data_IF_234786669181
#
_entry.id   IF_234786669181
#
_cell.length_a   1.000
_cell.length_b   1.000
_cell.length_c   1.000
_cell.angle_alpha   90.00
_cell.angle_beta   90.00
_cell.angle_gamma   90.00
#
_symmetry.space_group_name_H-M   'P 1'
#
loop_
_entity.id
_entity.type
_entity.pdbx_description
1 polymer ?
#
# COMPACT_ATOMS: atom_id res chain seq x y z
N UNK A 1 -24.37 -16.30 8.83
CA UNK A 1 -23.43 -16.41 10.00
C UNK A 1 -22.86 -14.73 9.29
N UNK A 2 -23.04 -13.61 10.38
CA UNK A 2 -22.62 -12.86 10.14
C UNK A 2 -21.64 -12.69 10.99
N UNK A 3 -19.97 -12.83 10.06
CA UNK A 3 -18.43 -12.28 11.15
C UNK A 3 -18.34 -10.86 11.49
N UNK A 4 -18.69 -10.42 12.54
CA UNK A 4 -18.14 -9.10 13.42
C UNK A 4 -17.23 -8.85 12.43
N UNK A 5 -17.93 -7.83 11.62
CA UNK A 5 -16.61 -6.55 10.97
C UNK A 5 -15.83 -6.24 12.05
N UNK A 6 -14.70 -6.54 11.61
CA UNK A 6 -13.36 -6.51 12.58
C UNK A 6 -12.85 -5.00 12.19
N UNK A 7 -12.89 -3.82 13.16
CA UNK A 7 -12.89 -2.13 12.78
C UNK A 7 -11.34 -2.29 13.44
N UNK A 8 -10.36 -1.52 12.84
CA UNK A 8 -9.15 -1.21 13.52
C UNK A 8 -9.48 -0.40 14.37
N UNK A 9 -9.44 -0.36 15.66
CA UNK A 9 -8.98 -0.03 16.85
C UNK A 9 -8.24 1.56 16.94
N UNK A 10 -7.32 1.39 16.26
CA UNK A 10 -6.77 2.82 16.04
C UNK A 10 -5.98 2.84 14.32
N UNK A 11 -6.99 3.36 13.82
CA UNK A 11 -6.91 3.29 12.03
C UNK A 11 -6.02 4.47 11.91
N UNK A 12 -4.88 3.86 10.71
CA UNK A 12 -3.75 5.12 10.32
C UNK A 12 -4.21 6.05 9.16
N UNK A 13 -5.60 6.09 8.48
CA UNK A 13 -5.56 7.07 7.93
C UNK A 13 -6.19 8.63 8.40
N UNK A 14 -6.35 8.61 10.25
CA UNK A 14 -6.25 9.78 10.62
C UNK A 14 -5.09 10.06 11.18
N UNK A 15 -4.11 9.16 11.10
CA UNK A 15 -2.64 9.58 11.86
C UNK A 15 -1.27 9.76 10.79
N UNK A 16 -1.81 9.24 9.34
CA UNK A 16 -0.89 9.31 8.31
C UNK A 16 -0.36 10.69 8.02
N UNK A 17 -0.76 11.80 8.30
CA UNK A 17 -0.30 13.14 8.31
C UNK A 17 1.02 13.21 9.53
N UNK A 18 0.79 12.55 10.11
CA UNK A 18 1.85 12.75 11.49
C UNK A 18 3.02 11.81 10.88
N UNK A 19 3.04 10.67 9.89
CA UNK A 19 4.76 10.26 9.61
C UNK A 19 5.46 11.17 8.79
N UNK A 20 6.51 11.22 8.95
CA UNK A 20 7.63 12.25 8.19
C UNK A 20 7.59 12.29 6.62
N UNK A 21 7.08 13.09 6.31
CA UNK A 21 6.73 13.56 5.06
C UNK A 21 8.12 12.95 4.01
N UNK A 22 9.17 13.19 4.48
CA UNK A 22 10.62 12.68 3.87
C UNK A 22 10.48 10.69 3.96
N UNK A 23 9.86 10.47 4.66
CA UNK A 23 9.50 8.74 4.85
C UNK A 23 8.29 8.90 2.95
N UNK A 24 8.83 7.70 2.17
CA UNK A 24 8.35 7.38 1.03
C UNK A 24 7.20 6.21 1.59
N UNK A 25 5.83 5.83 0.69
CA UNK A 25 5.18 4.81 1.02
C UNK A 25 5.03 4.47 -0.23
N UNK A 26 4.77 3.16 0.18
CA UNK A 26 3.77 2.52 -1.52
C UNK A 26 2.92 1.50 -1.05
N UNK A 27 1.72 1.34 -1.11
CA UNK A 27 0.53 0.48 -1.13
C UNK A 27 0.14 -0.77 -2.09
N UNK A 28 0.31 -1.43 -2.01
CA UNK A 28 0.39 -2.89 -2.74
C UNK A 28 -0.70 -3.37 -2.41
N UNK A 29 -1.99 -3.48 -3.99
CA UNK A 29 -3.12 -4.55 -3.68
C UNK A 29 -3.03 -5.56 -5.05
N UNK A 30 -3.99 -6.09 -4.39
CA UNK A 30 -4.52 -7.20 -5.65
C UNK A 30 -5.48 -6.54 -6.46
N UNK A 31 -5.26 -7.14 -8.09
CA UNK A 31 -6.66 -6.56 -8.29
C UNK A 31 -7.94 -7.31 -8.23
N UNK A 32 -8.04 -8.10 -7.56
CA UNK A 32 -9.03 -8.94 -7.12
C UNK A 32 -9.26 -9.29 -5.61
N UNK A 33 -8.60 -8.39 -4.74
CA UNK A 33 -9.33 -8.14 -3.65
C UNK A 33 -10.50 -7.75 -3.35
N UNK A 34 -11.24 -7.94 -2.66
CA UNK A 34 -12.58 -7.02 -1.72
C UNK A 34 -12.22 -6.26 -1.32
N UNK A 35 -10.74 -5.81 -0.26
CA UNK A 35 -10.33 -4.60 -0.36
C UNK A 35 -10.04 -3.92 -1.72
N UNK A 36 -10.64 -2.52 -1.81
CA UNK A 36 -10.21 -1.80 -2.83
C UNK A 36 -9.25 -0.66 -2.76
N UNK A 37 -8.73 0.12 -3.86
CA UNK A 37 -7.79 1.09 -3.54
C UNK A 37 -7.98 2.27 -3.21
N UNK A 38 -9.25 2.44 -2.14
CA UNK A 38 -9.29 3.99 -1.70
C UNK A 38 -8.84 4.36 -1.23
N UNK A 39 -8.22 3.76 0.03
CA UNK A 39 -7.70 4.18 0.90
C UNK A 39 -6.24 4.28 0.56
N UNK A 40 -5.80 3.74 -0.13
CA UNK A 40 -4.38 4.29 -0.68
C UNK A 40 -4.57 5.75 -1.59
N UNK A 41 -5.48 5.81 -1.88
CA UNK A 41 -5.48 6.99 -2.99
C UNK A 41 -6.39 8.07 -1.91
N UNK A 42 -6.57 8.15 -0.55
CA UNK A 42 -7.02 8.96 0.28
C UNK A 42 -5.63 9.38 1.00
N UNK A 43 -4.59 8.56 1.16
CA UNK A 43 -3.46 8.43 1.31
C UNK A 43 -2.32 9.54 0.49
N UNK A 44 -2.40 9.40 -0.71
CA UNK A 44 -1.64 9.87 -1.69
C UNK A 44 -2.52 11.32 -1.71
N UNK A 45 -3.82 11.67 -1.43
CA UNK A 45 -4.70 12.94 -1.34
C UNK A 45 -3.98 13.74 0.34
N UNK A 46 -3.70 13.25 0.89
CA UNK A 46 -3.26 13.59 2.36
C UNK A 46 -1.62 13.62 2.53
N UNK A 47 -0.91 13.57 1.79
CA UNK A 47 0.60 13.05 1.26
C UNK A 47 1.07 13.88 0.16
N UNK A 48 0.43 15.07 0.11
CA UNK A 48 0.85 15.45 -1.15
C UNK A 48 2.21 16.17 -1.42
N UNK A 49 3.20 16.02 0.05
CA UNK A 49 4.45 16.52 -0.25
C UNK A 49 5.39 15.08 0.20
N UNK A 50 4.91 14.15 -0.16
CA UNK A 50 5.53 13.08 0.52
C UNK A 50 5.50 11.85 -0.87
N UNK A 51 5.85 11.27 -1.24
CA UNK A 51 6.16 10.14 -2.16
C UNK A 51 5.20 9.00 -1.77
N UNK A 52 3.86 9.09 -2.35
CA UNK A 52 3.14 8.21 -2.03
C UNK A 52 2.57 7.14 -3.32
N UNK A 53 2.70 6.14 -3.45
CA UNK A 53 2.43 5.00 -4.81
C UNK A 53 1.14 4.11 -4.66
N UNK A 54 0.64 3.84 -5.25
CA UNK A 54 -0.63 2.55 -5.58
C UNK A 54 -0.02 1.64 -6.75
N UNK A 55 0.62 0.45 -5.98
CA UNK A 55 0.78 -0.73 -7.16
C UNK A 55 -0.56 -1.80 -6.82
N UNK A 56 -0.52 -1.87 -8.15
CA UNK A 56 -2.02 -3.10 -8.64
C UNK A 56 -1.15 -4.26 -8.82
N UNK A 57 -1.12 -5.82 -8.44
CA UNK A 57 -0.39 -6.77 -8.72
C UNK A 57 -1.77 -7.15 -9.57
N UNK A 58 -1.82 -7.96 -10.93
CA UNK A 58 -3.13 -8.77 -11.36
C UNK A 58 -3.16 -9.81 -10.82
N UNK A 59 -4.13 -10.08 -11.13
CA UNK A 59 -3.97 -11.75 -10.65
C UNK A 59 -4.66 -11.75 -9.17
N UNK A 60 -4.11 -11.16 -8.53
CA UNK A 60 -3.61 -11.38 -7.16
C UNK A 60 -5.11 -11.11 -6.50
N UNK A 61 -5.65 -11.62 -5.63
CA UNK A 61 -6.61 -11.27 -4.05
C UNK A 61 -5.67 -10.73 -2.94
N UNK A 62 -6.49 -10.30 -1.67
CA UNK A 62 -6.23 -9.99 -0.64
C UNK A 62 -5.05 -9.99 -0.30
N UNK A 63 -3.95 -11.45 -0.06
CA UNK A 63 -3.20 -12.15 0.43
C UNK A 63 -1.79 -11.77 -0.87
N UNK A 64 -2.02 -10.42 -1.10
CA UNK A 64 -1.15 -10.27 -2.94
C UNK A 64 0.53 -11.21 -2.47
N UNK A 65 1.31 -11.41 -1.78
CA UNK A 65 2.35 -12.62 -1.50
C UNK A 65 2.29 -13.66 -1.66
N UNK A 66 0.78 -14.16 -1.40
CA UNK A 66 0.13 -15.87 -1.39
C UNK A 66 -0.06 -15.79 -3.04
N UNK A 67 -0.71 -14.76 -3.38
CA UNK A 67 -2.08 -15.16 -4.95
C UNK A 67 -0.74 -15.27 -6.26
N UNK A 68 0.05 -14.18 -5.54
CA UNK A 68 1.19 -14.16 -6.91
C UNK A 68 2.27 -13.48 -6.42
N UNK A 69 3.06 -14.78 -5.75
CA UNK A 69 4.41 -14.12 -5.12
C UNK A 69 5.98 -13.87 -5.77
N UNK A 70 6.09 -14.41 -7.08
CA UNK A 70 7.07 -13.43 -7.54
C UNK A 70 6.45 -12.08 -8.59
N UNK A 71 5.54 -11.81 -9.05
CA UNK A 71 5.07 -10.61 -8.89
C UNK A 71 5.26 -9.58 -7.68
N UNK A 72 5.03 -9.95 -6.91
CA UNK A 72 4.87 -9.42 -5.76
C UNK A 72 6.28 -9.32 -5.15
N UNK A 73 7.38 -10.12 -5.18
CA UNK A 73 8.57 -10.00 -4.78
C UNK A 73 9.48 -9.24 -5.77
N UNK A 74 8.80 -8.94 -7.03
CA UNK A 74 9.52 -8.65 -8.45
C UNK A 74 9.10 -6.70 -7.56
N UNK A 75 7.74 -6.46 -8.27
CA UNK A 75 7.55 -5.35 -7.22
C UNK A 75 7.85 -4.42 -6.27
N UNK A 76 8.84 -5.16 -5.09
CA UNK A 76 8.82 -5.35 -4.03
C UNK A 76 10.36 -4.12 -4.14
N UNK A 77 11.26 -5.38 -4.92
CA UNK A 77 12.86 -5.24 -5.13
C UNK A 77 12.61 -3.85 -6.15
N UNK A 78 11.39 -3.84 -7.02
CA UNK A 78 11.74 -2.13 -8.22
C UNK A 78 11.52 -1.05 -6.85
N UNK A 79 10.78 -1.28 -5.78
CA UNK A 79 10.07 -0.39 -5.37
C UNK A 79 11.46 0.38 -4.46
N UNK A 80 12.00 -0.78 -3.59
CA UNK A 80 13.51 -1.05 -2.77
C UNK A 80 14.38 -0.27 -3.91
N UNK A 81 14.82 -0.80 -4.85
CA UNK A 81 15.28 -0.13 -5.83
C UNK A 81 15.45 1.04 -5.91
N UNK A 82 14.46 1.78 -6.52
CA UNK A 82 14.00 3.47 -6.67
C UNK A 82 13.88 4.32 -5.39
N UNK A 83 14.03 4.09 -4.29
CA UNK A 83 14.12 4.86 -2.92
C UNK A 83 15.61 4.71 -2.62
N UNK A 84 16.51 3.43 -2.94
CA UNK A 84 17.93 3.32 -2.56
C UNK A 84 18.54 4.31 -3.55
N UNK A 85 18.07 4.61 -4.59
CA UNK A 85 18.07 5.62 -5.89
C UNK A 85 18.12 6.98 -5.32
N UNK A 86 17.53 7.23 -4.30
CA UNK A 86 17.09 8.80 -4.13
C UNK A 86 17.75 8.70 -2.56
N UNK A 87 18.36 8.27 -2.39
CA UNK A 87 19.19 8.76 -1.24
C UNK A 87 20.65 9.32 -1.45
N UNK A 88 20.54 9.67 -3.00
CA UNK A 88 21.86 9.83 -3.58
C UNK A 88 22.60 10.92 -4.29
#
# INVERSE_FOLDING_TARGET
MTIPYGWPQHPMMGRVEMISPSLPMTFVYGSRSCIDGQSGKAVQEMRPNSHTEIVVIQGAGHYVFVDQSEDFNQAVLEICQTYNQWEG
#
